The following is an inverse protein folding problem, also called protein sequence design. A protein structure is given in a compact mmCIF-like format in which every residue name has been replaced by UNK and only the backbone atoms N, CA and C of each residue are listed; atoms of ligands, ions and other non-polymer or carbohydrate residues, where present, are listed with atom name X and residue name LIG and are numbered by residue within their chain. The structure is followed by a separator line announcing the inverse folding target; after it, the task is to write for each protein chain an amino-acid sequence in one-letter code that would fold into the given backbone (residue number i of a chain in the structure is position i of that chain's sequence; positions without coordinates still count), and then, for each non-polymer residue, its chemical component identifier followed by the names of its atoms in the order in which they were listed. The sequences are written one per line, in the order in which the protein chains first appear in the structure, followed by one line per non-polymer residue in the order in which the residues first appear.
data_IF_268936317480
#
_entry.id   IF_268936317480
#
_cell.length_a   1.000
_cell.length_b   1.000
_cell.length_c   1.000
_cell.angle_alpha   90.00
_cell.angle_beta   90.00
_cell.angle_gamma   90.00
#
_symmetry.space_group_name_H-M   'P 1'
#
loop_
_entity.id
_entity.type
_entity.pdbx_description
1 polymer ?
#
# COMPACT_ATOMS: atom_id res chain seq x y z
N UNK A 1 32.82 15.95 43.29
CA UNK A 1 32.90 16.17 42.01
C UNK A 1 31.36 15.19 41.66
N UNK A 2 30.23 16.13 41.79
CA UNK A 2 28.86 15.30 41.86
C UNK A 2 29.20 14.31 40.82
N UNK A 3 28.55 13.09 41.39
CA UNK A 3 27.99 12.13 41.03
C UNK A 3 26.85 11.59 40.55
N UNK A 4 26.39 13.04 41.49
CA UNK A 4 24.71 13.61 41.21
C UNK A 4 24.17 14.38 39.83
N UNK A 5 25.09 14.95 39.22
CA UNK A 5 25.25 15.43 38.06
C UNK A 5 25.22 14.58 37.14
N UNK A 6 26.01 13.52 36.95
CA UNK A 6 25.75 12.72 35.62
C UNK A 6 24.81 11.74 35.78
N UNK A 7 23.75 11.29 36.69
CA UNK A 7 22.57 11.01 36.96
C UNK A 7 21.46 11.82 36.32
N UNK A 8 21.68 13.21 36.19
CA UNK A 8 20.55 14.09 36.48
C UNK A 8 20.60 14.39 34.29
N UNK A 9 21.67 13.94 33.56
CA UNK A 9 21.95 14.35 32.20
C UNK A 9 21.74 13.14 31.62
N UNK A 10 21.32 11.96 32.10
CA UNK A 10 21.35 10.68 31.88
C UNK A 10 19.23 10.45 31.32
N UNK A 11 18.91 11.32 32.26
CA UNK A 11 17.13 11.34 32.20
C UNK A 11 16.86 12.27 31.12
N UNK A 12 17.95 13.18 30.58
CA UNK A 12 17.31 14.21 29.26
C UNK A 12 16.75 13.90 27.79
N UNK A 13 16.88 12.14 27.80
CA UNK A 13 16.19 11.46 26.70
C UNK A 13 14.52 11.41 26.68
N UNK A 14 13.95 12.59 27.02
CA UNK A 14 12.36 12.96 26.92
C UNK A 14 12.42 13.53 25.54
N UNK A 15 13.35 13.94 24.96
CA UNK A 15 13.41 14.59 23.41
C UNK A 15 11.98 13.81 22.60
N UNK A 16 10.90 14.36 22.79
CA UNK A 16 9.44 14.59 22.28
C UNK A 16 9.09 12.99 21.16
N UNK A 17 8.21 12.47 22.18
CA UNK A 17 7.40 11.36 21.07
C UNK A 17 6.31 12.54 21.02
N UNK A 18 6.29 12.71 19.76
CA UNK A 18 5.43 14.07 19.38
C UNK A 18 4.10 12.84 19.03
N UNK A 19 3.13 13.68 19.99
CA UNK A 19 1.76 12.67 19.35
C UNK A 19 1.51 13.85 17.78
N UNK A 20 1.30 12.94 16.79
CA UNK A 20 1.09 13.04 15.31
C UNK A 20 -0.67 13.73 15.37
N UNK A 21 -0.89 15.00 15.00
CA UNK A 21 -2.11 15.66 14.65
C UNK A 21 -2.77 14.48 13.71
N UNK A 22 -3.95 14.67 13.80
CA UNK A 22 -5.29 13.58 13.26
C UNK A 22 -4.95 14.24 11.68
N UNK A 23 -4.88 15.50 11.26
CA UNK A 23 -4.70 16.21 10.03
C UNK A 23 -3.27 15.83 8.97
N UNK A 24 -2.48 15.63 9.73
CA UNK A 24 -0.68 14.70 9.36
C UNK A 24 -1.56 13.62 9.11
N UNK A 25 -1.64 12.68 10.18
CA UNK A 25 -2.20 11.11 10.25
C UNK A 25 -3.30 11.05 9.01
N UNK A 26 -4.46 11.85 8.57
CA UNK A 26 -5.03 11.95 7.25
C UNK A 26 -3.96 11.95 6.11
N UNK A 27 -3.65 12.99 5.87
CA UNK A 27 -2.12 13.64 5.04
C UNK A 27 -1.81 12.25 4.55
N UNK A 28 -1.07 11.84 5.80
CA UNK A 28 -0.50 10.69 5.17
C UNK A 28 -1.07 9.32 4.88
N UNK A 29 -2.09 9.17 5.21
CA UNK A 29 -2.86 7.84 4.61
C UNK A 29 -3.45 8.33 3.28
N UNK A 30 -3.50 9.62 2.76
CA UNK A 30 -3.97 10.20 1.86
C UNK A 30 -2.81 9.86 0.58
N UNK A 31 -1.93 10.54 0.88
CA UNK A 31 -0.56 10.29 0.25
C UNK A 31 -0.21 8.94 -0.18
N UNK A 32 -0.51 7.86 1.01
CA UNK A 32 0.03 6.83 0.55
C UNK A 32 -0.93 6.22 -0.40
N UNK A 33 -2.45 5.75 -0.01
CA UNK A 33 -3.45 5.96 -0.66
C UNK A 33 -3.16 6.07 -2.40
N UNK A 34 -3.53 7.38 -2.68
CA UNK A 34 -2.85 8.17 -4.11
C UNK A 34 -1.66 7.66 -4.92
N UNK A 35 -0.60 7.74 -4.47
CA UNK A 35 0.53 7.35 -4.44
C UNK A 35 0.60 5.48 -5.00
N UNK A 36 0.28 4.71 -4.37
CA UNK A 36 0.02 3.30 -4.37
C UNK A 36 -1.26 3.33 -5.28
N UNK A 37 -2.50 3.99 -6.13
CA UNK A 37 -3.10 3.75 -6.45
C UNK A 37 -2.80 3.12 -8.23
N UNK A 38 -2.00 3.58 -8.95
CA UNK A 38 -1.67 2.69 -10.05
C UNK A 38 -0.84 1.93 -9.56
N UNK A 39 -0.28 1.61 -8.73
CA UNK A 39 0.59 -0.02 -8.65
C UNK A 39 -0.42 -0.89 -8.77
N UNK A 40 -1.52 -0.25 -7.89
CA UNK A 40 -2.55 -1.64 -7.39
C UNK A 40 -3.20 -1.72 -8.43
N UNK A 41 -3.98 -0.56 -8.91
CA UNK A 41 -4.38 -0.77 -10.25
C UNK A 41 -3.86 -1.60 -11.60
N UNK A 42 -2.71 -1.57 -11.38
CA UNK A 42 -1.94 -2.31 -12.29
C UNK A 42 -1.97 -3.91 -12.14
N UNK A 43 -2.01 -4.21 -10.98
CA UNK A 43 -2.04 -5.28 -9.97
C UNK A 43 -3.44 -6.06 -10.36
N UNK A 44 -4.29 -4.87 -9.49
CA UNK A 44 -6.21 -5.76 -10.45
C UNK A 44 -6.65 -6.37 -11.52
N UNK A 45 -6.13 -5.03 -12.42
CA UNK A 45 -6.27 -5.25 -14.40
C UNK A 45 -5.12 -6.46 -14.49
N UNK A 46 -4.55 -6.92 -14.15
CA UNK A 46 -3.86 -8.41 -15.05
C UNK A 46 -3.90 -9.12 -14.26
N UNK A 47 -4.58 -9.37 -12.99
CA UNK A 47 -5.53 -10.27 -12.53
C UNK A 47 -6.47 -10.42 -12.91
N UNK A 48 -7.39 -10.19 -13.13
CA UNK A 48 -8.60 -9.68 -13.79
C UNK A 48 -8.57 -10.14 -15.62
N UNK A 49 -7.19 -9.81 -15.90
CA UNK A 49 -7.23 -10.11 -17.38
C UNK A 49 -6.72 -12.04 -17.65
N UNK A 50 -6.21 -12.23 -16.59
CA UNK A 50 -5.66 -13.60 -16.81
C UNK A 50 -7.23 -14.36 -15.87
N UNK A 51 -7.41 -14.07 -15.00
CA UNK A 51 -8.80 -14.46 -14.57
C UNK A 51 -10.11 -14.82 -16.01
N UNK A 52 -10.26 -13.53 -16.57
CA UNK A 52 -10.90 -13.89 -17.91
C UNK A 52 -10.74 -14.83 -18.62
N UNK A 53 -8.75 -14.95 -18.78
CA UNK A 53 -8.44 -15.52 -19.92
C UNK A 53 -8.99 -16.83 -19.74
N UNK A 54 -8.58 -17.35 -18.42
CA UNK A 54 -9.00 -18.47 -17.80
C UNK A 54 -10.43 -19.04 -17.98
N UNK A 55 -11.69 -18.49 -17.61
CA UNK A 55 -12.85 -18.84 -17.84
C UNK A 55 -13.47 -18.89 -19.28
N UNK A 56 -12.76 -17.78 -20.40
CA UNK A 56 -12.72 -17.83 -21.57
C UNK A 56 -12.26 -19.23 -22.09
N UNK A 57 -11.13 -19.91 -21.67
CA UNK A 57 -10.36 -21.06 -21.78
C UNK A 57 -11.36 -22.48 -21.15
N UNK A 58 -11.88 -22.05 -19.68
CA UNK A 58 -12.65 -22.83 -19.66
C UNK A 58 -13.97 -23.03 -20.40
N UNK A 59 -14.61 -21.92 -20.53
CA UNK A 59 -15.81 -21.66 -21.21
C UNK A 59 -15.74 -22.50 -22.62
N UNK A 60 -14.42 -22.55 -23.28
CA UNK A 60 -14.44 -23.13 -24.60
C UNK A 60 -14.18 -25.01 -24.59
N UNK A 61 -13.61 -25.46 -23.43
CA UNK A 61 -13.44 -26.36 -23.02
C UNK A 61 -14.72 -27.38 -22.37
N UNK A 62 -15.97 -26.45 -21.80
CA UNK A 62 -17.03 -27.29 -21.45
C UNK A 62 -17.06 -27.74 -20.18
N UNK A 63 -15.82 -26.93 -19.24
CA UNK A 63 -15.39 -27.51 -17.95
C UNK A 63 -16.09 -26.93 -16.78
N UNK A 64 -16.85 -26.31 -17.50
CA UNK A 64 -17.32 -25.69 -16.38
C UNK A 64 -19.28 -26.41 -16.10
N UNK A 65 -19.79 -27.12 -17.11
CA UNK A 65 -20.91 -27.40 -17.40
C UNK A 65 -21.27 -28.43 -16.11
N UNK A 66 -22.15 -28.52 -15.73
CA UNK A 66 -22.50 -29.29 -14.22
C UNK A 66 -22.32 -28.73 -12.98
N UNK A 67 -21.36 -27.51 -13.23
CA UNK A 67 -20.99 -26.88 -11.79
C UNK A 67 -21.82 -25.40 -11.79
N UNK A 68 -21.95 -25.64 -10.31
CA UNK A 68 -22.60 -24.36 -9.65
C UNK A 68 -21.65 -22.96 -9.97
N UNK A 69 -22.29 -21.85 -10.66
CA UNK A 69 -21.48 -20.84 -11.13
C UNK A 69 -20.75 -21.31 -12.01
N UNK A 70 -20.42 -22.38 -12.52
CA UNK A 70 -20.14 -22.71 -13.68
C UNK A 70 -18.35 -22.12 -13.92
N UNK A 71 -17.81 -21.62 -14.81
CA UNK A 71 -16.62 -21.14 -15.35
C UNK A 71 -16.17 -20.15 -14.40
N UNK A 72 -16.59 -19.35 -14.13
CA UNK A 72 -16.42 -18.09 -13.37
C UNK A 72 -16.27 -18.77 -11.49
N UNK A 73 -16.88 -19.87 -11.47
CA UNK A 73 -16.51 -20.68 -10.27
C UNK A 73 -15.22 -21.36 -10.44
N UNK A 74 -14.91 -22.15 -11.43
CA UNK A 74 -13.54 -22.93 -11.54
C UNK A 74 -12.83 -22.46 -11.61
N UNK A 75 -12.83 -21.18 -12.17
CA UNK A 75 -11.64 -20.03 -12.36
C UNK A 75 -11.25 -19.69 -10.89
N UNK A 76 -12.49 -19.20 -9.98
CA UNK A 76 -12.01 -18.75 -8.90
C UNK A 76 -10.97 -19.34 -7.97
N UNK A 77 -11.27 -20.48 -8.37
CA UNK A 77 -10.35 -21.71 -7.46
C UNK A 77 -8.95 -22.22 -7.98
N UNK A 78 -8.93 -20.99 -9.32
CA UNK A 78 -7.26 -21.77 -9.63
C UNK A 78 -6.22 -20.33 -9.20
N UNK A 79 -5.42 -20.69 -9.24
CA UNK A 79 -4.17 -19.60 -9.12
C UNK A 79 -3.83 -19.35 -10.66
N UNK A 80 -4.63 -18.13 -11.13
CA UNK A 80 -4.64 -17.85 -12.35
C UNK A 80 -3.38 -17.08 -13.10
N UNK A 81 -2.77 -16.50 -12.29
CA UNK A 81 -1.83 -15.55 -12.46
C UNK A 81 -0.60 -16.06 -11.32
N UNK A 82 0.82 -16.01 -12.27
CA UNK A 82 1.72 -16.37 -11.45
C UNK A 82 2.43 -14.95 -11.38
N UNK A 83 3.45 -14.77 -10.26
CA UNK A 83 3.81 -13.41 -9.88
C UNK A 83 4.49 -12.98 -10.61
N UNK A 84 5.75 -13.72 -11.61
CA UNK A 84 6.32 -13.12 -12.72
C UNK A 84 5.66 -11.91 -13.63
N UNK A 85 4.04 -12.42 -13.87
CA UNK A 85 3.17 -11.79 -14.87
C UNK A 85 2.97 -10.32 -14.20
N UNK A 86 3.39 -10.26 -12.61
CA UNK A 86 3.21 -8.88 -12.30
C UNK A 86 4.44 -8.24 -12.26
N UNK A 87 5.61 -8.48 -12.51
CA UNK A 87 6.43 -7.85 -12.98
C UNK A 87 6.50 -6.32 -13.46
N UNK A 88 5.96 -6.17 -14.71
CA UNK A 88 6.04 -4.83 -15.05
C UNK A 88 5.04 -3.97 -14.49
N UNK A 89 4.07 -4.77 -13.12
CA UNK A 89 3.31 -3.27 -12.76
C UNK A 89 4.87 -2.87 -11.10
N UNK A 90 5.69 -3.42 -11.24
CA UNK A 90 6.97 -3.15 -9.97
C UNK A 90 7.21 -1.83 -10.14
N UNK A 91 7.32 -1.72 -11.93
CA UNK A 91 7.69 0.16 -12.11
C UNK A 91 7.21 0.99 -11.57
N UNK A 92 5.74 0.75 -11.31
CA UNK A 92 4.83 1.45 -10.81
C UNK A 92 4.61 1.99 -9.17
N UNK A 93 5.48 1.02 -8.41
CA UNK A 93 5.57 0.89 -6.99
C UNK A 93 6.06 2.10 -6.69
N UNK A 94 5.61 3.10 -5.86
CA UNK A 94 6.37 4.20 -5.34
C UNK A 94 7.60 3.84 -4.49
N UNK A 95 8.36 4.72 -4.31
CA UNK A 95 9.53 4.06 -3.03
C UNK A 95 8.84 5.27 -1.83
N UNK A 96 9.23 4.36 -0.64
CA UNK A 96 8.96 5.55 0.66
C UNK A 96 9.95 6.69 0.70
N UNK A 97 11.06 7.12 0.15
CA UNK A 97 11.08 8.48 -0.41
C UNK A 97 10.71 9.15 -1.07
N UNK A 98 9.55 8.92 -2.34
CA UNK A 98 8.66 9.63 -3.32
C UNK A 98 7.65 9.75 -2.35
N UNK A 99 7.20 8.93 -1.77
CA UNK A 99 6.04 9.30 -0.57
C UNK A 99 6.48 10.23 0.35
N UNK A 100 7.34 10.09 1.45
CA UNK A 100 7.91 11.27 2.23
C UNK A 100 7.74 12.74 1.84
N UNK A 101 8.07 12.47 0.16
CA UNK A 101 8.73 13.61 -0.28
C UNK A 101 7.59 14.31 -0.79
N UNK A 102 6.38 13.52 -0.94
CA UNK A 102 5.16 14.08 -1.05
C UNK A 102 4.41 14.54 -0.08
N UNK A 103 4.64 14.05 0.78
CA UNK A 103 3.48 14.35 2.35
C UNK A 103 4.47 15.19 2.92
N UNK A 104 5.42 15.32 2.74
CA UNK A 104 6.06 17.08 2.99
C UNK A 104 5.62 17.78 2.27
N UNK A 105 5.86 18.14 1.08
CA UNK A 105 5.32 18.71 0.12
C UNK A 105 4.10 19.49 -0.19
N UNK A 106 3.29 18.49 0.43
CA UNK A 106 1.58 18.92 0.42
C UNK A 106 1.26 19.71 2.39
N UNK A 107 2.04 18.61 3.44
CA UNK A 107 1.96 19.49 5.06
C UNK A 107 2.64 20.64 4.59
N UNK A 108 3.99 20.91 3.97
CA UNK A 108 3.91 22.30 3.81
C UNK A 108 2.99 23.21 2.82
N UNK A 109 2.57 22.92 1.80
CA UNK A 109 1.83 23.85 1.30
C UNK A 109 0.48 23.67 1.71
N UNK A 110 -0.03 23.00 2.79
CA UNK A 110 -1.36 23.27 3.39
C UNK A 110 -1.15 23.96 4.95
N UNK A 111 -0.14 23.81 5.58
CA UNK A 111 0.10 24.44 6.48
C UNK A 111 -0.27 23.37 7.69
N UNK A 112 -0.14 22.19 7.57
CA UNK A 112 -0.53 21.27 8.42
C UNK A 112 0.88 20.87 9.37
N UNK A 113 0.39 21.25 10.56
CA UNK A 113 1.14 20.56 11.99
C UNK A 113 1.58 19.25 12.04
N UNK A 114 2.46 18.98 11.95
CA UNK A 114 2.90 17.62 12.39
C UNK A 114 2.53 16.91 13.70
N UNK A 115 3.00 17.90 14.55
CA UNK A 115 3.03 17.47 15.89
C UNK A 115 2.02 18.61 16.47
N UNK A 116 0.94 17.56 17.52
CA UNK A 116 0.19 18.48 18.90
C UNK A 116 1.02 19.52 19.26
N UNK A 117 0.87 20.64 19.64
CA UNK A 117 1.18 21.23 20.70
C UNK A 117 1.53 21.13 21.91
#
# INVERSE_FOLDING_TARGET
MNKLLILLLLFSFNAASCELTEEYKNMRAYVQEEMNKSYKGCIKATRAYFYYKDVAECTKHGEGEGIGGGCAHVSGYRVVVEESELGHCKILKPTVEDMSSELQRLVISKGIEQCAG
#
